data_IF_435003638706
#
_entry.id   IF_435003638706
#
_cell.length_a   1.000
_cell.length_b   1.000
_cell.length_c   1.000
_cell.angle_alpha   90.00
_cell.angle_beta   90.00
_cell.angle_gamma   90.00
#
_symmetry.space_group_name_H-M   'P 1'
#
loop_
_entity.id
_entity.type
_entity.pdbx_description
1 polymer ?
#
# COMPACT_ATOMS: atom_id res chain seq x y z
N UNK A 1 -28.12 -3.98 -8.54
CA UNK A 1 -26.99 -3.48 -7.55
C UNK A 1 -26.71 -2.61 -9.00
N UNK A 2 -26.05 -1.70 -9.20
CA UNK A 2 -25.01 -0.98 -10.16
C UNK A 2 -23.51 -1.89 -10.07
N UNK A 3 -22.96 -2.30 -11.18
CA UNK A 3 -21.96 -2.70 -11.57
C UNK A 3 -20.74 -1.57 -12.06
N UNK A 4 -19.99 -1.67 -11.81
CA UNK A 4 -19.04 -0.78 -11.48
C UNK A 4 -17.30 -1.42 -11.82
N UNK A 5 -16.89 -1.07 -12.75
CA UNK A 5 -15.50 -1.91 -13.62
C UNK A 5 -14.17 -1.76 -12.53
N UNK A 6 -13.73 -2.08 -11.88
CA UNK A 6 -12.29 -2.43 -11.04
C UNK A 6 -11.65 -1.13 -11.97
N UNK A 7 -11.38 -0.89 -12.96
CA UNK A 7 -11.11 0.02 -13.50
C UNK A 7 -11.20 1.62 -13.02
N UNK A 8 -12.74 1.74 -13.30
CA UNK A 8 -13.15 2.52 -12.72
C UNK A 8 -13.07 3.08 -11.10
N UNK A 9 -12.94 1.79 -10.36
CA UNK A 9 -12.91 1.75 -9.00
C UNK A 9 -11.77 2.89 -8.67
N UNK A 10 -10.57 2.26 -9.26
CA UNK A 10 -9.42 2.52 -9.04
C UNK A 10 -8.82 4.11 -9.78
N UNK A 11 -9.40 4.56 -10.69
CA UNK A 11 -9.60 5.99 -11.13
C UNK A 11 -10.25 6.74 -10.63
N UNK A 12 -11.52 6.47 -10.10
CA UNK A 12 -12.26 7.37 -9.42
C UNK A 12 -11.67 7.08 -8.08
N UNK A 13 -11.09 6.63 -7.34
CA UNK A 13 -10.28 6.42 -5.71
C UNK A 13 -8.81 7.46 -5.55
N UNK A 14 -7.63 6.78 -7.84
CA UNK A 14 -7.07 8.11 -7.86
C UNK A 14 -7.21 9.25 -7.51
N UNK A 15 -8.04 10.05 -8.25
CA UNK A 15 -8.60 11.20 -8.29
C UNK A 15 -9.14 11.89 -6.79
N UNK A 16 -9.73 11.16 -6.34
CA UNK A 16 -10.18 11.18 -5.24
C UNK A 16 -9.57 11.95 -3.92
N UNK A 17 -8.12 10.69 -3.86
CA UNK A 17 -6.89 10.89 -3.48
C UNK A 17 -5.97 12.26 -3.75
N UNK A 18 -6.07 11.81 -5.10
CA UNK A 18 -4.88 13.31 -5.52
C UNK A 18 -5.31 14.76 -5.56
N UNK A 19 -7.18 15.09 -5.21
CA UNK A 19 -8.23 15.83 -4.90
C UNK A 19 -7.09 16.68 -3.62
N UNK A 20 -7.42 15.46 -2.72
CA UNK A 20 -7.57 15.65 -1.24
C UNK A 20 -5.64 15.59 -0.69
N UNK A 21 -5.06 15.46 -1.56
CA UNK A 21 -3.19 15.97 -1.56
C UNK A 21 -2.36 15.15 -1.35
N UNK A 22 -2.76 13.64 -1.73
CA UNK A 22 -2.12 12.98 -1.79
C UNK A 22 -1.00 13.42 -3.49
N UNK A 23 0.02 12.81 -3.56
CA UNK A 23 0.92 12.85 -4.82
C UNK A 23 0.64 12.10 -5.50
N UNK A 24 0.57 11.98 -7.07
CA UNK A 24 0.06 11.08 -8.25
C UNK A 24 0.30 9.52 -8.05
N UNK A 25 1.81 9.25 -7.90
CA UNK A 25 2.00 8.03 -7.47
C UNK A 25 1.76 7.45 -5.79
N UNK A 26 1.35 8.07 -4.97
CA UNK A 26 0.99 7.92 -3.76
C UNK A 26 -0.47 7.25 -3.77
N UNK A 27 -1.32 8.30 -4.86
CA UNK A 27 -3.08 8.08 -5.18
C UNK A 27 -2.86 6.58 -5.94
N UNK A 28 -1.61 6.19 -6.60
CA UNK A 28 -2.02 5.24 -7.31
C UNK A 28 -1.91 4.07 -6.76
N UNK A 29 -1.29 3.89 -5.80
CA UNK A 29 -0.77 2.81 -4.76
C UNK A 29 -2.08 2.56 -3.49
N UNK A 30 -2.40 3.43 -3.34
CA UNK A 30 -3.81 3.43 -2.18
C UNK A 30 -5.00 3.09 -3.46
N UNK A 31 -4.91 3.53 -4.62
CA UNK A 31 -6.42 3.37 -5.29
C UNK A 31 -6.21 1.67 -5.76
N UNK A 32 -4.67 1.23 -5.71
CA UNK A 32 -4.55 0.00 -6.84
C UNK A 32 -5.40 -1.13 -5.35
N UNK A 33 -4.91 -0.60 -4.27
CA UNK A 33 -5.65 -1.62 -2.96
C UNK A 33 -6.89 -1.70 -2.81
N UNK A 34 -7.11 -0.44 -2.96
CA UNK A 34 -8.73 0.03 -2.81
C UNK A 34 -9.40 -1.28 -3.84
N UNK A 35 -9.18 -0.69 -5.11
CA UNK A 35 -9.55 -1.72 -6.37
C UNK A 35 -9.54 -3.15 -6.22
N UNK A 36 -8.04 -3.31 -5.79
CA UNK A 36 -7.99 -5.14 -5.48
C UNK A 36 -8.76 -5.70 -3.89
N UNK A 37 -9.41 -4.80 -2.91
CA UNK A 37 -10.09 -5.28 -2.66
C UNK A 37 -11.38 -5.47 -2.74
N UNK A 38 -11.97 -4.48 -3.88
CA UNK A 38 -13.20 -4.28 -4.28
C UNK A 38 -13.45 -5.85 -5.08
N UNK A 39 -12.36 -6.28 -5.88
CA UNK A 39 -12.37 -7.24 -7.06
C UNK A 39 -12.69 -8.25 -6.48
N UNK A 40 -12.18 -8.53 -5.16
CA UNK A 40 -12.34 -9.97 -4.01
C UNK A 40 -13.79 -9.50 -3.53
N UNK A 41 -14.33 -8.52 -3.55
CA UNK A 41 -15.28 -8.47 -2.25
C UNK A 41 -14.98 -8.18 -0.65
N UNK A 42 -13.88 -7.88 -0.70
CA UNK A 42 -13.62 -7.14 1.21
C UNK A 42 -13.66 -5.62 0.58
N UNK A 43 -15.16 -5.17 0.58
CA UNK A 43 -15.81 -3.93 0.54
C UNK A 43 -14.78 -3.07 1.87
N UNK A 44 -14.69 -3.28 2.86
CA UNK A 44 -15.20 -2.48 4.40
C UNK A 44 -13.25 -2.16 3.89
N UNK A 45 -12.46 -2.72 3.10
CA UNK A 45 -11.29 -2.35 2.46
C UNK A 45 -11.27 -2.10 1.03
N UNK A 46 -12.21 -1.75 0.73
CA UNK A 46 -12.21 -1.00 -0.37
C UNK A 46 -13.08 0.70 -0.65
N UNK A 47 -13.97 0.77 -1.36
CA UNK A 47 -14.47 2.02 -1.65
C UNK A 47 -14.85 2.52 0.00
N UNK A 48 -15.78 1.85 0.94
CA UNK A 48 -15.99 1.90 2.09
C UNK A 48 -14.66 2.96 3.25
N UNK A 49 -13.60 2.62 2.74
CA UNK A 49 -12.37 2.92 3.60
C UNK A 49 -12.00 4.14 2.89
N UNK A 50 -12.37 4.52 1.61
CA UNK A 50 -11.69 5.74 0.65
C UNK A 50 -12.27 7.07 1.51
N UNK A 51 -13.71 7.03 1.77
CA UNK A 51 -13.65 8.43 2.92
C UNK A 51 -13.04 8.44 4.03
N UNK A 52 -12.37 7.77 4.73
CA UNK A 52 -11.34 8.06 5.48
C UNK A 52 -9.97 8.03 5.17
N UNK A 53 -9.54 7.46 4.03
CA UNK A 53 -8.44 8.27 3.54
C UNK A 53 -8.20 9.34 3.13
N UNK A 54 -9.25 9.94 2.44
CA UNK A 54 -9.73 11.34 2.37
C UNK A 54 -9.23 12.22 3.45
N UNK A 55 -10.17 11.97 4.58
CA UNK A 55 -10.69 12.53 5.87
C UNK A 55 -9.13 12.68 6.09
N UNK A 56 -8.38 11.75 6.36
CA UNK A 56 -6.75 11.54 6.84
C UNK A 56 -6.21 12.46 6.36
N UNK A 57 -6.11 12.62 5.09
CA UNK A 57 -5.53 13.62 3.88
C UNK A 57 -5.51 14.76 4.42
N UNK A 58 -6.94 15.05 4.53
CA UNK A 58 -7.24 16.59 4.94
C UNK A 58 -7.25 17.39 5.99
N UNK A 59 -7.14 16.21 7.20
CA UNK A 59 -6.53 16.34 8.41
C UNK A 59 -5.14 16.70 8.51
N UNK A 60 -4.59 16.40 7.48
CA UNK A 60 -3.14 16.59 7.90
C UNK A 60 -2.53 15.00 9.00
N UNK A 61 -3.13 14.36 9.28
CA UNK A 61 -2.92 12.86 9.67
C UNK A 61 -1.83 12.12 9.19
N UNK A 62 -1.92 12.06 7.91
CA UNK A 62 -1.35 11.59 6.89
C UNK A 62 -0.88 12.29 6.05
N UNK A 63 0.55 11.90 5.94
CA UNK A 63 1.39 12.92 4.70
C UNK A 63 1.09 12.37 3.30
N UNK A 64 0.46 12.69 3.11
CA UNK A 64 -0.20 12.11 1.25
C UNK A 64 0.91 12.85 0.43
N UNK A 65 2.06 13.18 0.79
CA UNK A 65 3.56 14.23 0.15
C UNK A 65 4.85 12.87 0.37
N UNK A 66 4.31 12.16 1.36
CA UNK A 66 5.35 11.22 2.08
C UNK A 66 6.30 10.58 0.89
N UNK A 67 7.71 10.57 0.96
CA UNK A 67 8.95 9.52 0.56
C UNK A 67 9.05 8.39 1.37
N UNK A 68 9.04 7.07 1.40
CA UNK A 68 9.45 6.27 2.17
C UNK A 68 10.70 6.14 2.22
N UNK A 69 11.71 5.81 3.17
CA UNK A 69 12.74 5.80 3.35
C UNK A 69 13.12 4.03 3.41
N UNK A 70 13.95 3.55 2.84
CA UNK A 70 14.37 2.11 3.11
C UNK A 70 15.67 2.18 3.59
N UNK A 71 15.50 1.13 4.75
CA UNK A 71 17.36 1.46 5.44
C UNK A 71 16.76 -0.50 5.89
N UNK A 72 18.32 -0.72 5.36
CA UNK A 72 18.64 -2.03 5.82
C UNK A 72 19.75 -2.52 7.47
N UNK A 73 18.05 -3.04 8.01
CA UNK A 73 18.75 -3.10 9.16
C UNK A 73 19.50 -4.33 9.85
N UNK A 74 19.30 -5.30 9.27
CA UNK A 74 20.12 -6.52 9.36
C UNK A 74 20.30 -7.67 7.88
N UNK A 75 20.87 -8.22 7.83
CA UNK A 75 21.09 -9.28 6.68
C UNK A 75 19.73 -9.69 6.17
N UNK A 76 18.76 -10.32 7.05
CA UNK A 76 17.58 -10.71 6.43
C UNK A 76 16.13 -9.86 6.83
N UNK A 77 16.70 -8.30 7.21
CA UNK A 77 15.53 -7.69 7.54
C UNK A 77 15.75 -6.14 6.57
N UNK A 78 14.74 -6.17 6.06
CA UNK A 78 14.38 -4.48 5.23
C UNK A 78 13.36 -3.51 6.11
N UNK A 79 13.82 -2.90 6.59
CA UNK A 79 13.17 -1.65 7.29
C UNK A 79 12.51 -0.30 6.64
N UNK A 80 11.34 0.05 6.27
CA UNK A 80 10.84 1.21 5.34
C UNK A 80 10.07 2.24 6.60
N UNK A 81 10.91 3.01 6.33
CA UNK A 81 10.09 4.79 7.53
C UNK A 81 9.02 5.17 6.42
N UNK A 82 7.73 4.66 6.80
CA UNK A 82 6.92 5.37 5.19
C UNK A 82 6.58 7.25 5.58
N UNK A 83 7.51 7.53 6.65
CA UNK A 83 7.15 9.32 7.03
C UNK A 83 5.68 9.87 7.58
N UNK A 84 5.12 9.18 7.64
CA UNK A 84 3.44 9.51 8.31
C UNK A 84 2.07 9.13 7.47
N UNK A 85 2.85 8.72 6.21
CA UNK A 85 2.57 8.62 4.84
C UNK A 85 1.11 7.25 5.32
N UNK A 86 1.31 6.99 3.90
CA UNK A 86 0.38 5.52 3.65
C UNK A 86 0.89 4.62 3.80
N UNK A 87 0.64 3.49 4.14
CA UNK A 87 1.11 1.78 4.07
C UNK A 87 1.76 1.34 2.49
N UNK A 88 0.91 1.55 2.18
CA UNK A 88 0.65 0.97 0.54
C UNK A 88 2.09 1.44 -0.77
N UNK A 89 2.67 2.70 -0.67
CA UNK A 89 3.50 3.59 -1.01
C UNK A 89 4.39 3.03 -0.43
N UNK A 90 5.03 2.84 1.29
CA UNK A 90 6.10 2.62 1.68
C UNK A 90 6.22 0.87 1.36
N UNK A 91 5.07 0.08 1.28
CA UNK A 91 5.70 -1.41 0.69
C UNK A 91 5.93 -1.66 -0.10
N UNK A 92 5.13 -1.40 -1.06
CA UNK A 92 5.93 -0.43 -2.88
C UNK A 92 7.09 -0.13 -3.20
N UNK A 93 7.84 0.59 -2.06
CA UNK A 93 9.20 0.92 -2.11
C UNK A 93 10.02 -0.03 -1.41
N UNK A 94 10.02 -1.01 -0.16
CA UNK A 94 10.29 -1.90 0.21
C UNK A 94 10.65 -3.17 -0.74
N UNK A 95 9.49 -3.39 -1.26
CA UNK A 95 9.08 -4.69 -2.20
C UNK A 95 10.08 -5.52 -2.50
N UNK A 96 10.55 -4.30 -3.92
CA UNK A 96 11.92 -4.94 -4.48
C UNK A 96 13.31 -5.19 -3.95
N UNK A 97 13.84 -4.70 -2.68
CA UNK A 97 14.65 -4.74 -1.82
C UNK A 97 14.49 -5.95 -0.80
N UNK A 98 13.47 -6.27 -0.27
CA UNK A 98 12.98 -7.39 0.54
C UNK A 98 13.08 -8.59 -0.35
N UNK A 99 12.50 -8.74 -1.49
CA UNK A 99 12.15 -10.10 -2.84
C UNK A 99 14.12 -9.95 -2.65
N UNK A 100 14.66 -8.99 -3.30
CA UNK A 100 16.20 -9.64 -3.57
C UNK A 100 16.91 -10.35 -1.93
N UNK A 101 16.81 -9.65 -0.98
CA UNK A 101 17.52 -10.13 0.23
C UNK A 101 16.89 -11.49 0.64
N UNK A 102 15.85 -12.23 0.19
CA UNK A 102 14.70 -13.42 0.38
C UNK A 102 15.22 -14.45 -0.51
N UNK A 103 15.63 -13.89 -1.75
CA UNK A 103 16.31 -14.10 -2.72
C UNK A 103 17.73 -14.60 -2.54
N UNK A 104 18.78 -14.01 -1.61
CA UNK A 104 20.07 -14.23 -1.05
C UNK A 104 20.37 -14.92 -0.34
N UNK A 105 18.82 -14.89 1.07
CA UNK A 105 19.37 -15.19 2.08
C UNK A 105 18.11 -16.56 2.45
N UNK A 106 17.83 -17.15 1.30
CA UNK A 106 15.81 -18.12 1.52
C UNK A 106 14.90 -17.25 2.51
N UNK A 107 15.56 -16.13 3.12
CA UNK A 107 14.16 -15.61 3.76
C UNK A 107 14.48 -14.27 4.34
N UNK A 108 13.45 -13.65 4.29
CA UNK A 108 13.69 -12.37 4.76
C UNK A 108 12.23 -11.54 5.23
N UNK A 109 12.26 -10.43 6.30
CA UNK A 109 11.33 -9.76 6.83
C UNK A 109 11.27 -8.23 5.90
N UNK A 110 10.17 -8.02 5.72
CA UNK A 110 9.74 -6.59 5.27
C UNK A 110 8.51 -5.63 6.36
N UNK A 111 9.81 -4.62 7.31
CA UNK A 111 8.97 -4.17 8.43
C UNK A 111 8.68 -2.21 8.03
N UNK A 112 7.26 -2.44 8.13
CA UNK A 112 6.89 -0.83 7.59
C UNK A 112 6.76 -0.28 9.28
N UNK A 113 6.97 1.37 9.37
CA UNK A 113 6.80 2.08 10.65
C UNK A 113 6.22 3.34 10.13
N UNK A 114 6.06 3.85 10.77
CA UNK A 114 5.16 5.24 11.09
C UNK A 114 4.45 5.57 9.74
N UNK A 115 3.47 4.29 9.29
CA UNK A 115 2.79 4.21 7.97
C UNK A 115 1.35 4.31 9.07
N UNK A 116 0.12 4.44 8.04
CA UNK A 116 -1.31 4.94 8.25
C UNK A 116 -1.75 3.33 7.67
N UNK A 117 -2.71 2.93 8.24
CA UNK A 117 -3.31 1.80 8.23
C UNK A 117 -3.02 0.95 6.76
N UNK A 118 -2.86 -0.43 6.91
CA UNK A 118 -2.71 -0.82 5.53
C UNK A 118 -4.11 -2.03 4.98
N UNK A 119 -5.31 -1.92 5.89
CA UNK A 119 -6.12 -1.89 5.51
C UNK A 119 -6.21 -3.54 4.89
N UNK A 120 -6.13 -4.24 3.97
CA UNK A 120 -6.27 -5.66 3.27
C UNK A 120 -4.65 -6.01 3.53
N UNK A 121 -4.30 -6.99 4.58
CA UNK A 121 -3.19 -7.58 4.51
C UNK A 121 -2.90 -8.24 3.05
N UNK A 122 -4.55 -9.10 2.81
CA UNK A 122 -4.24 -9.82 1.53
C UNK A 122 -3.65 -9.41 -0.05
N UNK A 123 -3.61 -7.85 0.17
CA UNK A 123 -3.11 -7.21 -1.19
C UNK A 123 -2.02 -7.17 -1.86
N UNK A 124 -0.59 -6.93 -0.05
CA UNK A 124 0.30 -6.81 0.65
C UNK A 124 0.95 -8.46 0.15
N UNK A 125 0.61 -9.98 0.36
CA UNK A 125 0.84 -10.98 0.29
C UNK A 125 0.84 -11.95 -0.99
N UNK A 126 -0.65 -11.12 -1.76
CA UNK A 126 -0.63 -11.23 -3.12
C UNK A 126 0.35 -10.68 -4.17
N UNK A 127 1.10 -9.35 -3.88
CA UNK A 127 2.07 -8.53 -4.51
C UNK A 127 3.34 -9.83 -4.78
N UNK A 128 3.71 -10.39 -2.89
CA UNK A 128 4.99 -11.00 -2.59
C UNK A 128 4.73 -12.08 -3.49
N UNK A 129 3.52 -13.05 -3.68
CA UNK A 129 3.64 -14.48 -4.23
C UNK A 129 3.51 -14.37 -5.62
N UNK A 130 2.71 -12.79 -6.39
CA UNK A 130 3.13 -12.60 -8.08
C UNK A 130 4.36 -12.97 -7.99
N UNK A 131 5.32 -12.55 -7.12
CA UNK A 131 6.90 -12.26 -7.45
C UNK A 131 7.60 -13.80 -7.47
N UNK A 132 6.91 -14.81 -6.74
CA UNK A 132 7.25 -16.14 -6.94
C UNK A 132 7.34 -16.74 -5.39
N UNK A 133 7.47 -15.85 -4.34
CA UNK A 133 7.62 -16.08 -2.89
C UNK A 133 6.51 -16.16 -2.65
N UNK A 134 6.79 -17.04 -1.60
CA UNK A 134 5.56 -17.35 -0.69
C UNK A 134 5.83 -16.36 0.47
N UNK A 135 4.50 -15.12 1.17
CA UNK A 135 4.51 -14.51 1.95
C UNK A 135 3.57 -14.36 3.14
N UNK A 136 3.59 -14.38 4.06
CA UNK A 136 2.77 -14.08 5.50
C UNK A 136 2.85 -12.56 6.09
N UNK A 137 1.70 -12.26 6.15
CA UNK A 137 1.27 -10.41 6.57
C UNK A 137 0.17 -10.83 7.71
#
# INVERSE_FOLDING_TARGET
MPKINVKEIYEISKTALSYHGALDWVAGEVAEAVAASESVGNRICGLYYLESYCEQLISGRVNGKASPEINLARSSSVYVDAKDGFAQPAFSKGLPEVLKVAQENGIASLSVCRAHTCTSLGFFTKKIAKAGFLGLG
#
